data_IF_768812036612
#
_entry.id   IF_768812036612
#
_cell.length_a   1.000
_cell.length_b   1.000
_cell.length_c   1.000
_cell.angle_alpha   90.00
_cell.angle_beta   90.00
_cell.angle_gamma   90.00
#
_symmetry.space_group_name_H-M   'P 1'
#
loop_
_entity.id
_entity.type
_entity.pdbx_description
1 polymer ?
#
# COMPACT_ATOMS: atom_id res chain seq x y z
N UNK A 1 -1.55 -22.97 -4.35
CA UNK A 1 -0.77 -21.78 -3.14
C UNK A 1 -1.14 -20.56 -4.46
N UNK A 2 -1.79 -19.82 -3.59
CA UNK A 2 -2.65 -18.49 -4.08
C UNK A 2 -1.43 -17.66 -4.04
N UNK A 3 -1.62 -16.76 -4.72
CA UNK A 3 -0.58 -15.54 -5.10
C UNK A 3 -1.17 -14.19 -4.77
N UNK A 4 -0.92 -13.09 -4.55
CA UNK A 4 -1.18 -12.18 -4.32
C UNK A 4 0.27 -11.14 -5.09
N UNK A 5 -0.28 -11.02 -6.52
CA UNK A 5 0.63 -9.86 -7.02
C UNK A 5 -0.18 -8.56 -6.60
N UNK A 6 0.92 -7.73 -6.32
CA UNK A 6 0.88 -6.65 -6.23
C UNK A 6 1.61 -5.71 -6.87
N UNK A 7 1.05 -4.38 -7.65
CA UNK A 7 1.09 -3.29 -8.10
C UNK A 7 0.92 -2.19 -7.96
N UNK A 8 2.05 -1.46 -7.27
CA UNK A 8 1.98 -0.18 -6.34
C UNK A 8 3.44 0.26 -6.49
N UNK A 9 3.17 1.78 -5.66
CA UNK A 9 4.66 2.61 -5.68
C UNK A 9 5.31 2.45 -4.13
N UNK A 10 5.67 3.59 -3.69
CA UNK A 10 6.76 3.32 -2.34
C UNK A 10 5.96 3.32 -1.36
N UNK A 11 4.83 3.56 -0.81
CA UNK A 11 3.75 3.68 0.02
C UNK A 11 3.55 1.77 0.22
N UNK A 12 3.68 0.58 -0.76
CA UNK A 12 3.43 -0.41 -0.40
C UNK A 12 4.99 -1.52 -0.69
N UNK A 13 5.98 -0.68 -1.20
CA UNK A 13 7.20 -1.52 -1.73
C UNK A 13 7.83 -2.32 -0.57
N UNK A 14 8.56 -3.68 -0.81
CA UNK A 14 9.19 -4.00 0.36
C UNK A 14 10.92 -2.85 0.66
N UNK A 15 10.96 -2.93 1.67
CA UNK A 15 11.91 -1.87 1.71
C UNK A 15 13.15 -2.39 1.95
N UNK A 16 14.85 -2.04 2.49
CA UNK A 16 15.34 -2.88 2.45
C UNK A 16 15.88 -2.42 3.79
N UNK A 17 16.77 -3.12 4.37
CA UNK A 17 17.85 -2.32 5.59
C UNK A 17 17.87 -1.02 5.43
N UNK A 18 18.78 -0.45 4.61
CA UNK A 18 19.42 0.58 4.08
C UNK A 18 18.44 1.78 4.38
N UNK A 19 16.84 1.27 4.36
CA UNK A 19 15.96 2.01 4.44
C UNK A 19 15.30 2.33 6.17
N UNK A 20 15.46 1.16 6.50
CA UNK A 20 14.98 1.52 8.08
C UNK A 20 15.14 2.81 8.59
N UNK A 21 13.52 2.63 9.47
CA UNK A 21 12.42 2.37 9.64
C UNK A 21 11.43 2.19 8.58
N UNK A 22 11.72 2.48 6.92
CA UNK A 22 10.89 2.71 6.33
C UNK A 22 10.22 1.10 5.72
N UNK A 23 8.90 1.06 5.82
CA UNK A 23 8.23 -0.29 5.69
C UNK A 23 6.95 0.17 4.91
N UNK A 24 6.93 -1.11 3.92
CA UNK A 24 5.89 -0.77 3.14
C UNK A 24 4.40 -2.04 3.24
N UNK A 25 3.11 -1.22 3.30
CA UNK A 25 2.08 -1.89 3.26
C UNK A 25 2.36 -3.80 2.90
N UNK A 26 2.93 -3.53 1.25
CA UNK A 26 2.76 -5.19 1.08
C UNK A 26 3.76 -5.98 1.57
N UNK A 27 4.82 -5.17 2.46
CA UNK A 27 5.82 -6.15 3.29
C UNK A 27 5.45 -6.60 4.27
N UNK A 28 4.18 -6.10 5.33
CA UNK A 28 3.81 -6.89 6.10
C UNK A 28 2.69 -7.56 5.70
N UNK A 29 2.04 -7.30 4.88
CA UNK A 29 0.37 -8.07 4.27
C UNK A 29 0.43 -9.50 4.61
N UNK A 30 1.55 -10.36 4.46
CA UNK A 30 1.33 -11.51 4.96
C UNK A 30 1.08 -11.85 6.26
N UNK A 31 0.77 -11.06 7.20
CA UNK A 31 0.28 -11.06 8.88
C UNK A 31 -1.15 -11.22 8.66
N UNK A 32 -2.15 -10.77 7.29
CA UNK A 32 -3.12 -11.01 7.28
C UNK A 32 -3.94 -11.92 6.61
N UNK A 33 -3.05 -12.52 5.73
CA UNK A 33 -3.18 -14.09 4.79
C UNK A 33 -3.01 -15.05 5.16
N UNK A 34 -3.50 -15.90 5.32
CA UNK A 34 -3.40 -17.74 5.05
C UNK A 34 -2.24 -17.95 4.82
N UNK A 35 -1.35 -18.75 5.35
CA UNK A 35 -0.31 -20.01 4.82
C UNK A 35 -0.49 -20.28 3.60
N UNK A 36 -1.48 -20.19 3.10
CA UNK A 36 -1.34 -21.01 1.68
C UNK A 36 -1.26 -19.79 0.49
N UNK A 37 -1.31 -18.21 1.12
CA UNK A 37 -1.30 -17.28 0.53
C UNK A 37 0.41 -16.56 0.53
N UNK A 38 1.00 -16.08 -1.20
CA UNK A 38 2.15 -15.76 -1.02
C UNK A 38 2.03 -14.27 -1.46
N UNK A 39 2.76 -13.08 -1.01
CA UNK A 39 2.59 -11.97 -1.19
C UNK A 39 3.53 -11.83 -2.08
N UNK A 40 3.31 -12.06 -3.68
CA UNK A 40 4.49 -11.18 -4.62
C UNK A 40 4.46 -9.61 -4.55
N UNK A 41 5.26 -9.06 -4.24
CA UNK A 41 5.16 -7.13 -4.23
C UNK A 41 6.30 -6.86 -4.98
N UNK A 42 5.63 -6.50 -6.34
CA UNK A 42 5.93 -5.67 -7.52
C UNK A 42 6.30 -4.41 -7.02
N UNK A 43 5.88 -3.97 -6.43
CA UNK A 43 5.34 -2.29 -5.75
C UNK A 43 6.99 -1.70 -5.71
N UNK A 44 7.12 -0.21 -6.11
CA UNK A 44 8.49 0.17 -6.50
C UNK A 44 8.26 1.93 -6.48
N UNK A 45 9.10 2.13 -5.70
CA UNK A 45 9.38 3.95 -5.34
C UNK A 45 8.99 4.34 -6.61
N UNK A 46 8.04 5.67 -6.66
CA UNK A 46 7.84 6.61 -7.33
C UNK A 46 7.27 6.12 -8.93
N UNK A 47 6.84 5.15 -8.71
CA UNK A 47 5.97 4.36 -10.34
C UNK A 47 4.15 4.88 -9.75
N UNK A 48 4.06 5.52 -11.01
CA UNK A 48 2.40 5.43 -11.18
C UNK A 48 2.01 4.49 -12.57
N UNK A 49 0.55 4.46 -12.23
CA UNK A 49 0.12 3.18 -13.60
C UNK A 49 1.15 3.54 -14.96
N UNK A 50 1.16 4.94 -15.30
CA UNK A 50 2.04 5.51 -16.11
C UNK A 50 3.31 4.39 -16.41
N UNK A 51 4.37 4.89 -15.40
CA UNK A 51 5.45 4.54 -15.23
C UNK A 51 5.66 2.81 -15.24
N UNK A 52 4.96 2.92 -14.27
CA UNK A 52 4.60 1.15 -13.75
C UNK A 52 4.65 0.09 -15.62
N UNK A 53 4.00 0.77 -16.11
CA UNK A 53 3.56 -0.02 -17.85
C UNK A 53 4.74 0.24 -18.48
N UNK A 54 5.64 1.64 -18.96
CA UNK A 54 6.30 1.57 -19.39
C UNK A 54 7.41 0.92 -19.45
N UNK A 55 7.70 0.78 -17.82
CA UNK A 55 8.81 -0.02 -17.97
C UNK A 55 8.77 -1.28 -17.32
N UNK A 56 7.60 -1.53 -17.88
CA UNK A 56 7.68 -3.51 -18.22
C UNK A 56 7.03 -3.69 -16.74
N UNK A 57 6.88 -3.09 -16.01
CA UNK A 57 6.77 -4.06 -14.68
C UNK A 57 5.25 -4.80 -14.80
N UNK A 58 4.48 -4.21 -15.26
CA UNK A 58 2.91 -4.81 -15.96
C UNK A 58 3.19 -5.83 -16.23
N UNK A 59 4.25 -5.88 -17.53
CA UNK A 59 4.75 -7.44 -18.06
C UNK A 59 5.28 -8.59 -17.36
N UNK A 60 5.84 -8.05 -16.69
CA UNK A 60 6.44 -9.02 -15.70
C UNK A 60 5.38 -10.11 -14.89
N UNK A 61 4.02 -9.24 -14.32
CA UNK A 61 3.34 -9.70 -13.69
C UNK A 61 2.01 -10.51 -14.73
N UNK A 62 1.71 -10.01 -16.15
CA UNK A 62 1.60 -10.07 -17.14
C UNK A 62 1.88 -11.94 -17.68
N UNK A 63 3.25 -11.91 -17.48
CA UNK A 63 4.24 -13.09 -17.57
C UNK A 63 3.93 -14.05 -16.42
N UNK A 64 3.48 -14.22 -15.15
CA UNK A 64 3.85 -14.76 -13.82
C UNK A 64 2.37 -15.38 -13.40
N UNK A 65 1.55 -14.04 -13.78
CA UNK A 65 0.12 -14.52 -12.91
C UNK A 65 -0.72 -15.59 -13.59
N UNK A 66 -2.06 -16.35 -12.95
CA UNK A 66 -2.27 -17.30 -13.41
C UNK A 66 -3.64 -17.86 -12.60
N UNK A 67 -4.33 -18.15 -13.17
CA UNK A 67 -5.79 -18.51 -12.97
C UNK A 67 -5.76 -19.09 -11.50
N UNK A 68 -6.65 -18.18 -11.00
CA UNK A 68 -7.32 -18.15 -8.99
C UNK A 68 -6.20 -17.20 -8.43
N UNK A 69 -5.05 -16.96 -8.95
CA UNK A 69 -3.76 -15.58 -8.02
C UNK A 69 -5.13 -14.51 -7.96
N UNK A 70 -4.53 -12.93 -7.58
CA UNK A 70 -4.81 -12.00 -7.42
C UNK A 70 -4.04 -10.80 -7.46
N UNK A 71 -4.52 -9.98 -8.70
CA UNK A 71 -3.69 -8.64 -8.54
C UNK A 71 -4.53 -7.24 -7.59
N UNK A 72 -3.63 -7.27 -7.10
CA UNK A 72 -3.84 -5.83 -6.01
C UNK A 72 -2.86 -4.68 -6.92
N UNK A 73 -4.22 -3.43 -7.15
CA UNK A 73 -3.63 -2.56 -7.70
C UNK A 73 -4.01 -1.01 -6.70
N UNK A 74 -2.74 -0.63 -6.71
CA UNK A 74 -2.86 0.62 -5.58
C UNK A 74 -1.83 1.60 -6.28
N UNK A 75 -2.51 2.87 -6.88
CA UNK A 75 -1.56 3.53 -7.42
C UNK A 75 -2.48 5.23 -7.22
N UNK A 76 -2.06 6.45 -7.32
CA UNK A 76 -2.45 7.62 -7.38
C UNK A 76 -1.34 8.83 -6.94
N UNK A 77 -0.11 8.55 -5.66
CA UNK A 77 0.61 9.21 -5.47
C UNK A 77 1.77 9.40 -6.18
N UNK A 78 1.70 8.99 -7.54
CA UNK A 78 2.90 9.48 -8.59
C UNK A 78 2.29 10.12 -9.81
N UNK A 79 1.16 9.45 -10.12
CA UNK A 79 0.46 10.04 -11.05
C UNK A 79 -0.71 11.46 -11.10
N UNK A 80 -0.29 12.02 -9.87
CA UNK A 80 -1.07 13.62 -9.62
C UNK A 80 0.31 14.53 -10.10
N UNK A 81 1.53 13.89 -10.19
CA UNK A 81 2.60 14.58 -10.17
C UNK A 81 2.60 15.59 -11.52
N UNK A 82 1.85 16.48 -11.59
CA UNK A 82 1.78 16.71 -12.95
C UNK A 82 2.78 17.82 -13.44
N UNK A 83 3.59 18.21 -12.90
CA UNK A 83 5.05 18.30 -13.42
C UNK A 83 6.05 17.22 -14.22
N UNK A 84 5.80 15.96 -13.79
CA UNK A 84 6.36 15.12 -14.13
C UNK A 84 5.78 14.54 -15.16
N UNK A 85 6.11 14.50 -16.83
CA UNK A 85 5.50 14.25 -17.77
C UNK A 85 5.56 12.27 -17.93
N UNK A 86 6.48 12.08 -17.09
CA UNK A 86 6.74 10.26 -17.15
C UNK A 86 5.80 9.38 -15.92
N UNK A 87 5.59 10.44 -15.33
CA UNK A 87 4.67 9.48 -14.14
C UNK A 87 3.11 10.53 -14.38
N UNK A 88 2.83 11.53 -14.38
CA UNK A 88 1.88 12.10 -14.81
C UNK A 88 0.61 11.55 -15.38
N UNK A 89 -0.96 11.06 -15.29
CA UNK A 89 -1.88 11.04 -15.84
C UNK A 89 -2.84 11.66 -15.56
N UNK A 90 -3.78 12.04 -16.41
CA UNK A 90 -5.29 12.70 -16.23
C UNK A 90 -6.08 11.80 -15.39
N UNK A 91 -6.75 12.17 -14.30
CA UNK A 91 -7.21 11.02 -13.70
C UNK A 91 -8.52 10.53 -14.32
N UNK A 92 -9.55 11.57 -14.89
CA UNK A 92 -10.63 10.92 -15.59
C UNK A 92 -10.54 10.55 -16.80
N UNK A 93 -9.14 9.88 -17.68
CA UNK A 93 -9.08 9.70 -19.11
C UNK A 93 -7.47 8.58 -18.55
N UNK A 94 -6.50 8.74 -18.70
CA UNK A 94 -5.55 8.06 -18.80
C UNK A 94 -4.90 7.38 -17.50
N UNK A 95 -5.58 7.89 -16.40
CA UNK A 95 -5.62 7.09 -15.22
C UNK A 95 -6.39 5.87 -14.96
N UNK A 96 -7.85 6.37 -15.58
CA UNK A 96 -8.70 5.21 -15.44
C UNK A 96 -8.07 3.91 -16.63
N UNK A 97 -7.73 4.68 -18.21
CA UNK A 97 -7.59 3.70 -19.25
C UNK A 97 -6.40 3.02 -18.37
N UNK A 98 -5.71 3.11 -17.99
CA UNK A 98 -4.60 2.66 -17.39
C UNK A 98 -4.82 0.80 -16.08
N UNK A 99 -5.50 1.99 -15.43
CA UNK A 99 -6.69 0.75 -14.34
C UNK A 99 -7.38 -0.13 -15.08
N UNK A 100 -7.66 -0.02 -16.40
CA UNK A 100 -8.66 -1.00 -17.17
C UNK A 100 -7.26 -1.69 -17.57
N UNK A 101 -6.05 -1.45 -18.03
CA UNK A 101 -5.18 -2.38 -18.45
C UNK A 101 -4.77 -3.63 -17.75
N UNK A 102 -4.20 -2.58 -16.10
CA UNK A 102 -3.70 -3.75 -15.51
C UNK A 102 -5.16 -4.78 -14.85
N UNK A 103 -6.51 -4.48 -14.40
CA UNK A 103 -7.61 -5.22 -14.67
C UNK A 103 -7.39 -6.72 -15.86
N UNK A 104 -7.00 -6.03 -16.53
CA UNK A 104 -7.80 -6.42 -18.34
C UNK A 104 -6.55 -7.58 -17.72
N UNK A 105 -5.38 -7.27 -17.79
CA UNK A 105 -3.76 -8.54 -17.14
C UNK A 105 -4.66 -9.53 -16.04
N UNK A 106 -5.48 -9.12 -15.19
CA UNK A 106 -5.71 -10.20 -14.28
C UNK A 106 -6.93 -11.16 -14.82
N UNK A 107 -7.79 -10.68 -15.27
CA UNK A 107 -9.13 -11.29 -16.19
C UNK A 107 -8.73 -12.58 -16.88
N UNK A 108 -7.74 -11.99 -18.43
CA UNK A 108 -6.61 -12.45 -19.03
C UNK A 108 -6.41 -14.10 -18.90
N UNK A 109 -5.94 -13.83 -17.64
CA UNK A 109 -5.29 -15.06 -16.93
C UNK A 109 -5.90 -15.70 -15.64
N UNK A 110 -7.75 -15.66 -15.76
CA UNK A 110 -8.72 -16.13 -14.71
C UNK A 110 -7.75 -15.48 -13.35
N UNK A 111 -7.26 -14.67 -13.18
CA UNK A 111 -7.32 -14.23 -11.95
C UNK A 111 -8.43 -12.80 -11.73
N UNK A 112 -7.81 -12.52 -10.31
CA UNK A 112 -9.04 -11.72 -9.22
C UNK A 112 -8.40 -10.60 -9.22
N UNK A 113 -9.07 -9.23 -9.58
CA UNK A 113 -8.24 -7.80 -9.72
C UNK A 113 -9.29 -7.15 -8.64
N UNK A 114 -8.03 -6.88 -7.82
CA UNK A 114 -8.63 -5.95 -6.88
C UNK A 114 -8.03 -4.22 -6.94
N UNK A 115 -9.50 -3.19 -6.89
CA UNK A 115 -8.52 -1.96 -6.58
C UNK A 115 -8.41 -1.48 -5.07
N UNK A 116 -7.39 -1.00 -4.98
CA UNK A 116 -6.96 -0.07 -3.76
C UNK A 116 -6.84 1.49 -3.99
N UNK A 117 -7.86 2.13 -3.42
CA UNK A 117 -7.42 3.58 -3.46
C UNK A 117 -6.39 4.27 -2.65
N UNK A 118 -5.59 5.32 -3.22
CA UNK A 118 -4.42 5.53 -2.27
C UNK A 118 -4.41 5.55 -0.62
N UNK A 119 -3.24 5.14 -0.03
CA UNK A 119 -3.09 5.79 0.98
C UNK A 119 -3.51 7.76 1.68
N UNK A 120 -3.89 7.96 2.26
CA UNK A 120 -4.51 9.41 2.96
C UNK A 120 -2.59 9.53 2.98
N UNK A 121 -2.10 10.84 2.98
CA UNK A 121 -1.17 11.70 3.41
C UNK A 121 -1.20 12.42 4.40
N UNK A 122 -0.37 12.62 5.03
CA UNK A 122 -0.63 12.88 6.94
C UNK A 122 -0.48 14.45 6.81
N UNK A 123 -1.36 15.25 5.96
CA UNK A 123 -1.44 16.38 5.50
C UNK A 123 -2.46 17.37 6.41
N UNK A 124 -1.76 17.20 7.84
CA UNK A 124 -2.79 18.55 8.65
C UNK A 124 -2.70 19.83 8.62
N UNK A 125 -3.95 20.81 8.53
CA UNK A 125 -3.40 21.96 8.46
C UNK A 125 -3.80 22.46 10.04
N UNK A 126 -4.02 22.07 10.89
CA UNK A 126 -4.34 22.35 12.47
C UNK A 126 -4.24 20.93 13.31
N UNK A 127 -4.08 21.06 14.76
CA UNK A 127 -3.88 19.74 15.41
C UNK A 127 -4.90 18.60 15.33
N UNK A 128 -5.64 18.83 14.64
CA UNK A 128 -7.38 17.91 14.45
C UNK A 128 -7.54 17.69 13.04
N UNK A 129 -7.47 18.95 12.16
CA UNK A 129 -8.27 18.53 10.94
C UNK A 129 -7.05 18.71 9.60
N UNK A 130 -7.09 17.30 9.13
CA UNK A 130 -6.94 17.03 8.00
C UNK A 130 -7.02 18.01 6.72
N UNK A 131 -6.77 18.65 6.03
CA UNK A 131 -6.75 18.80 4.72
C UNK A 131 -7.40 19.06 3.48
N UNK A 132 -7.38 19.29 2.59
CA UNK A 132 -8.22 18.96 1.45
C UNK A 132 -7.21 17.39 0.73
N UNK A 133 -7.89 16.31 0.64
CA UNK A 133 -7.53 15.31 0.79
C UNK A 133 -6.43 15.41 -0.92
N UNK A 134 -5.19 15.43 -0.98
CA UNK A 134 -4.55 15.17 -1.96
C UNK A 134 -4.68 14.31 -2.99
N UNK A 135 -5.33 13.36 -2.84
CA UNK A 135 -5.79 12.07 -4.22
C UNK A 135 -7.13 12.26 -4.31
N UNK A 136 -8.02 12.98 -4.04
CA UNK A 136 -9.10 13.39 -4.67
C UNK A 136 -9.63 12.63 -5.68
N UNK A 137 -9.26 13.51 -6.74
CA UNK A 137 -9.75 13.49 -8.28
C UNK A 137 -9.24 11.65 -8.79
N UNK A 138 -7.97 11.32 -8.09
CA UNK A 138 -7.55 10.30 -8.56
C UNK A 138 -8.25 8.60 -7.74
N UNK A 139 -8.34 9.23 -6.55
CA UNK A 139 -9.83 8.17 -5.74
C UNK A 139 -11.12 8.47 -6.27
N UNK A 140 -11.35 9.25 -7.00
CA UNK A 140 -13.24 9.47 -7.52
C UNK A 140 -12.97 8.85 -9.26
N UNK A 141 -11.76 8.76 -9.76
CA UNK A 141 -11.85 8.12 -10.91
C UNK A 141 -11.45 6.67 -11.10
N UNK A 142 -10.74 5.94 -9.90
CA UNK A 142 -10.51 4.66 -9.37
C UNK A 142 -11.83 3.91 -8.75
N UNK A 143 -12.80 4.56 -7.81
CA UNK A 143 -14.11 4.44 -7.40
C UNK A 143 -15.13 4.15 -9.12
N UNK A 144 -14.95 5.36 -9.89
CA UNK A 144 -15.85 5.19 -11.16
C UNK A 144 -15.42 3.99 -12.10
N UNK A 145 -14.19 3.25 -11.93
CA UNK A 145 -13.05 2.56 -12.69
C UNK A 145 -13.99 1.34 -12.13
N UNK A 146 -13.60 1.05 -10.73
CA UNK A 146 -14.22 -0.09 -9.79
C UNK A 146 -15.96 -0.23 -10.15
N UNK A 147 -16.87 0.61 -10.15
CA UNK A 147 -17.94 0.42 -10.91
C UNK A 147 -18.19 0.18 -12.16
N UNK A 148 -17.43 0.81 -13.17
CA UNK A 148 -17.47 0.46 -14.77
C UNK A 148 -17.27 -0.85 -15.40
N UNK A 149 -15.81 -1.42 -14.19
CA UNK A 149 -14.92 -2.25 -14.77
C UNK A 149 -15.93 -3.74 -13.69
N UNK A 150 -17.00 -3.92 -12.79
CA UNK A 150 -17.54 -4.31 -11.89
C UNK A 150 -16.35 -4.78 -10.98
N UNK A 151 -15.75 -4.26 -10.33
CA UNK A 151 -14.29 -4.50 -9.88
C UNK A 151 -14.68 -4.58 -8.03
N UNK A 152 -13.88 -5.14 -7.12
CA UNK A 152 -13.90 -5.27 -5.97
C UNK A 152 -12.80 -3.92 -5.49
N UNK A 153 -13.45 -2.59 -4.75
CA UNK A 153 -12.57 -2.24 -4.38
C UNK A 153 -12.50 -2.06 -2.68
N UNK A 154 -10.78 -1.73 -1.78
CA UNK A 154 -10.70 -1.37 -0.81
C UNK A 154 -10.73 0.41 -0.68
N UNK A 155 -11.23 1.16 -0.15
CA UNK A 155 -11.56 2.35 0.54
C UNK A 155 -10.51 2.88 1.06
N UNK A 156 -8.57 2.06 1.10
CA UNK A 156 -7.91 2.73 1.73
C UNK A 156 -8.00 4.06 2.02
N UNK A 157 -8.32 4.69 0.93
CA UNK A 157 -8.43 6.14 1.23
C UNK A 157 -9.14 7.04 2.51
N UNK A 158 -10.45 6.58 2.16
CA UNK A 158 -11.54 7.25 3.27
C UNK A 158 -11.49 6.39 4.76
N UNK A 159 -10.76 4.78 4.80
CA UNK A 159 -10.35 4.56 5.85
C UNK A 159 -9.09 5.19 6.48
N UNK A 160 -8.14 5.32 5.81
CA UNK A 160 -6.72 5.70 6.74
C UNK A 160 -7.12 7.40 6.94
N UNK A 161 -8.21 8.00 6.80
CA UNK A 161 -8.50 9.37 6.69
C UNK A 161 -9.04 9.58 7.69
N UNK A 162 -10.35 8.37 7.97
CA UNK A 162 -11.12 8.29 9.59
C UNK A 162 -9.68 8.10 10.11
N UNK A 163 -9.25 7.43 10.84
CA UNK A 163 -7.62 6.63 11.71
C UNK A 163 -7.06 7.99 11.49
N UNK A 164 -6.33 8.64 11.07
CA UNK A 164 -5.59 10.20 10.82
C UNK A 164 -6.12 11.16 11.52
N UNK A 165 -7.51 11.18 11.34
CA UNK A 165 -8.35 12.42 12.13
C UNK A 165 -9.06 11.92 13.52
N UNK A 166 -8.63 10.32 13.43
CA UNK A 166 -8.93 9.96 15.17
C UNK A 166 -7.88 10.70 16.12
N UNK A 167 -6.77 10.09 15.26
CA UNK A 167 -5.10 10.07 16.52
C UNK A 167 -4.66 11.45 16.08
N UNK A 168 -5.13 12.57 15.53
CA UNK A 168 -4.68 13.84 15.25
C UNK A 168 -3.23 13.92 14.75
N UNK A 169 -3.07 15.14 14.83
CA UNK A 169 -1.28 15.27 14.06
C UNK A 169 -0.80 14.51 15.00
N UNK A 170 -0.57 14.97 16.18
CA UNK A 170 0.53 14.32 17.19
C UNK A 170 0.76 12.82 17.23
N UNK A 171 -0.76 11.91 17.29
CA UNK A 171 -0.53 10.56 17.61
C UNK A 171 -0.93 9.60 16.50
N UNK A 172 -0.87 10.53 15.11
CA UNK A 172 -0.36 9.67 13.97
C UNK A 172 1.27 10.02 13.28
N UNK A 173 2.25 10.70 13.77
CA UNK A 173 3.32 10.96 13.30
C UNK A 173 4.33 9.17 13.47
N UNK A 174 3.76 8.24 14.55
CA UNK A 174 4.03 7.13 15.19
C UNK A 174 4.04 6.37 13.71
N UNK A 175 3.01 6.23 12.83
CA UNK A 175 2.68 5.50 11.49
C UNK A 175 3.75 6.01 10.50
N UNK A 176 4.22 7.29 10.79
CA UNK A 176 4.83 7.90 9.50
C UNK A 176 6.82 8.02 9.59
N UNK A 177 7.10 7.97 8.48
CA UNK A 177 8.37 8.66 8.20
C UNK A 177 8.78 9.89 9.23
N UNK A 178 8.41 10.06 10.27
CA UNK A 178 8.56 11.42 11.41
C UNK A 178 9.13 11.26 12.43
N UNK A 179 10.36 11.44 12.90
CA UNK A 179 11.38 11.45 14.01
C UNK A 179 12.09 12.33 14.33
N UNK A 180 12.92 12.45 14.93
CA UNK A 180 14.30 13.32 15.51
C UNK A 180 14.94 12.97 15.06
N UNK A 181 15.79 13.88 14.67
CA UNK A 181 17.89 13.90 14.98
C UNK A 181 17.97 12.61 16.16
N UNK A 182 19.11 11.67 15.43
CA UNK A 182 19.51 10.62 16.08
C UNK A 182 18.74 9.46 16.28
N UNK A 183 17.38 9.37 16.37
CA UNK A 183 17.41 8.50 16.72
C UNK A 183 17.02 7.21 15.40
N UNK A 184 17.44 7.27 13.88
CA UNK A 184 17.51 6.05 13.71
C UNK A 184 18.57 6.36 12.77
N UNK A 185 20.09 5.20 12.61
CA UNK A 185 21.21 5.36 12.23
C UNK A 185 21.28 6.07 10.78
N UNK A 186 20.27 5.45 9.99
CA UNK A 186 20.10 5.22 8.41
C UNK A 186 19.55 6.82 8.18
N UNK A 187 19.34 7.40 9.09
CA UNK A 187 18.60 8.70 9.02
C UNK A 187 19.09 9.79 10.24
N UNK A 188 20.63 10.07 10.43
CA UNK A 188 20.61 10.94 11.37
C UNK A 188 20.46 12.23 11.80
N UNK A 189 19.72 13.00 10.68
CA UNK A 189 19.51 14.01 10.83
C UNK A 189 18.02 13.99 11.18
N UNK A 190 17.03 12.87 11.38
CA UNK A 190 16.01 12.85 11.52
C UNK A 190 15.10 12.87 10.39
N UNK A 191 13.80 12.66 10.33
CA UNK A 191 12.96 12.59 9.15
C UNK A 191 11.52 13.49 9.49
N UNK A 192 10.84 14.04 8.22
CA UNK A 192 9.63 14.73 8.56
C UNK A 192 9.28 14.43 6.76
N UNK A 193 8.52 13.15 7.15
CA UNK A 193 7.71 12.77 5.86
C UNK A 193 6.36 12.39 6.35
N UNK A 194 5.65 12.72 5.39
CA UNK A 194 4.02 13.03 5.85
C UNK A 194 3.34 11.28 4.90
N UNK A 195 4.31 10.85 4.52
CA UNK A 195 3.61 9.76 2.72
C UNK A 195 4.35 8.45 3.40
N UNK A 196 5.57 8.30 3.26
CA UNK A 196 6.13 7.03 3.99
C UNK A 196 6.21 6.68 5.42
N UNK A 197 5.83 5.33 5.37
CA UNK A 197 5.59 4.59 6.79
C UNK A 197 6.41 4.01 7.59
N UNK A 198 6.41 4.09 8.71
CA UNK A 198 7.05 2.91 9.59
C UNK A 198 6.25 1.72 9.95
N UNK A 199 6.94 1.05 10.19
CA UNK A 199 6.08 -1.07 10.88
C UNK A 199 4.79 -0.44 11.02
N UNK A 200 4.10 0.15 12.30
CA UNK A 200 3.22 0.33 12.88
C UNK A 200 2.25 0.74 12.59
N UNK A 201 2.49 1.66 10.97
CA UNK A 201 1.60 2.75 10.44
C UNK A 201 1.78 1.60 8.76
N UNK A 202 2.21 1.05 8.60
CA UNK A 202 2.22 -0.14 7.30
C UNK A 202 1.52 -1.41 7.89
N UNK A 203 1.39 -1.87 9.25
CA UNK A 203 0.87 -2.69 9.80
C UNK A 203 -0.79 -2.31 9.81
N UNK A 204 -1.30 -0.86 10.58
CA UNK A 204 -2.31 -0.55 10.64
C UNK A 204 -3.21 -0.52 9.08
N UNK A 205 -2.35 0.13 8.02
CA UNK A 205 -3.03 0.20 7.02
C UNK A 205 -2.97 -0.95 6.22
N UNK A 206 -2.30 -1.92 6.63
CA UNK A 206 -2.60 -3.16 6.01
C UNK A 206 -3.98 -4.02 6.53
N UNK A 207 -4.05 -3.96 7.68
CA UNK A 207 -5.24 -3.83 8.19
C UNK A 207 -6.55 -3.35 7.39
N UNK A 208 -6.53 -2.27 7.27
CA UNK A 208 -7.60 -1.36 6.90
C UNK A 208 -8.03 -2.22 5.36
N UNK A 209 -6.75 -2.77 4.56
CA UNK A 209 -7.03 -2.89 3.31
C UNK A 209 -7.76 -4.83 3.49
N UNK A 210 -7.06 -5.18 4.24
CA UNK A 210 -7.63 -6.50 4.69
C UNK A 210 -9.42 -6.76 5.17
N UNK A 211 -9.28 -5.78 6.37
CA UNK A 211 -11.40 -5.36 6.03
C UNK A 211 -11.94 -4.77 5.31
N UNK A 212 -10.96 -4.32 3.92
CA UNK A 212 -12.37 -3.84 2.52
C UNK A 212 -12.19 -5.19 2.01
N UNK A 213 -11.38 -6.03 2.00
CA UNK A 213 -11.42 -7.58 1.35
C UNK A 213 -12.17 -8.30 2.05
N UNK A 214 -12.44 -8.21 3.39
CA UNK A 214 -13.39 -9.18 4.16
C UNK A 214 -14.81 -8.50 3.96
N UNK A 215 -15.18 -7.18 3.82
CA UNK A 215 -16.47 -6.45 2.89
C UNK A 215 -16.80 -6.75 1.61
N UNK A 216 -15.60 -7.49 0.78
CA UNK A 216 -15.67 -7.38 -0.79
C UNK A 216 -15.84 -8.80 -0.82
N UNK A 217 -15.97 -9.58 0.42
CA UNK A 217 -16.86 -11.28 0.50
C UNK A 217 -16.07 -12.15 -0.81
N UNK A 218 -16.70 -13.26 -0.29
CA UNK A 218 -16.20 -14.53 -1.05
C UNK A 218 -14.72 -14.92 -1.08
N UNK A 219 -14.25 -15.11 -2.72
CA UNK A 219 -12.60 -15.55 -2.89
C UNK A 219 -11.76 -14.60 -1.78
N UNK A 220 -12.02 -13.09 -1.67
CA UNK A 220 -11.67 -12.17 -1.48
C UNK A 220 -11.43 -12.30 0.33
N UNK A 221 -12.27 -12.54 0.81
CA UNK A 221 -11.82 -12.45 2.24
C UNK A 221 -11.73 -13.90 2.23
N UNK A 222 -11.51 -14.92 1.72
CA UNK A 222 -11.24 -16.13 1.81
C UNK A 222 -9.66 -16.65 1.91
N UNK A 223 -8.46 -15.48 1.47
CA UNK A 223 -7.15 -15.03 1.08
C UNK A 223 -7.08 -14.60 3.01
N UNK A 224 -7.80 -14.18 4.04
CA UNK A 224 -7.41 -13.68 4.61
C UNK A 224 -7.76 -14.66 6.32
N UNK A 225 -6.68 -14.69 7.36
CA UNK A 225 -6.79 -15.41 8.44
C UNK A 225 -8.01 -14.73 9.54
N UNK A 226 -8.45 -15.72 10.36
CA UNK A 226 -8.97 -15.03 10.52
C UNK A 226 -8.77 -14.18 12.19
N UNK A 227 -9.56 -13.20 12.31
CA UNK A 227 -9.17 -12.28 14.03
C UNK A 227 -7.87 -12.72 14.94
N UNK A 228 -8.57 -13.57 15.28
CA UNK A 228 -7.53 -14.71 16.64
C UNK A 228 -5.91 -15.03 15.92
N UNK A 229 -6.13 -15.49 14.90
CA UNK A 229 -4.96 -15.44 14.43
C UNK A 229 -3.77 -14.33 13.77
N UNK A 230 -4.11 -13.08 14.08
CA UNK A 230 -3.73 -12.15 13.41
C UNK A 230 -3.02 -11.89 14.76
N UNK A 231 -3.05 -11.69 15.70
CA UNK A 231 -2.19 -11.45 17.09
C UNK A 231 -0.86 -12.41 17.32
N UNK A 232 -1.07 -13.59 17.00
CA UNK A 232 -0.24 -14.74 16.93
C UNK A 232 1.05 -14.24 15.74
N UNK A 233 0.71 -13.93 14.98
CA UNK A 233 1.43 -13.80 13.59
C UNK A 233 2.03 -12.74 13.71
N UNK A 234 1.51 -11.52 14.19
CA UNK A 234 1.86 -10.23 14.49
C UNK A 234 3.24 -10.24 15.36
N UNK A 235 3.19 -10.70 16.41
CA UNK A 235 4.12 -11.28 17.71
C UNK A 235 5.23 -11.83 16.86
N UNK A 236 5.13 -12.79 16.25
CA UNK A 236 5.54 -13.45 15.52
C UNK A 236 6.76 -12.93 14.77
N UNK A 237 5.90 -11.86 14.00
CA UNK A 237 6.77 -10.88 13.10
C UNK A 237 7.95 -9.83 14.01
N UNK A 238 6.87 -9.14 14.76
CA UNK A 238 8.00 -8.49 15.42
C UNK A 238 8.89 -9.16 16.28
N UNK A 239 8.77 -10.31 16.70
CA UNK A 239 9.85 -11.04 17.57
C UNK A 239 10.97 -11.21 16.73
N UNK A 240 10.79 -11.71 15.32
CA UNK A 240 11.76 -11.69 14.37
C UNK A 240 12.28 -10.44 13.19
N UNK A 241 11.90 -9.06 13.64
CA UNK A 241 12.26 -8.31 13.41
C UNK A 241 13.24 -7.58 14.65
N UNK A 242 12.88 -7.79 15.46
CA UNK A 242 13.84 -7.51 16.77
C UNK A 242 15.23 -8.14 16.94
N UNK A 243 15.31 -9.50 15.97
CA UNK A 243 16.15 -10.32 16.27
C UNK A 243 17.06 -10.01 14.58
N UNK A 244 16.77 -9.28 14.03
CA UNK A 244 17.49 -9.50 12.45
C UNK A 244 17.63 -7.92 12.86
N UNK A 245 17.51 -7.01 13.00
CA UNK A 245 17.69 -5.71 13.27
C UNK A 245 18.42 -5.67 14.39
N UNK A 246 20.29 -4.74 14.35
CA UNK A 246 20.57 -4.67 15.21
C UNK A 246 20.24 -3.69 16.11
N UNK A 247 20.33 -4.09 17.48
CA UNK A 247 19.89 -3.37 18.52
C UNK A 247 20.64 -1.70 18.37
N UNK A 248 19.83 -0.87 18.99
CA UNK A 248 21.10 0.53 19.23
C UNK A 248 21.78 0.36 20.05
N UNK A 249 21.66 -0.80 20.88
CA UNK A 249 22.94 -1.29 21.88
C UNK A 249 24.23 -2.12 21.75
N UNK A 250 23.77 -2.83 20.04
CA UNK A 250 24.71 -3.55 20.05
C UNK A 250 25.86 -3.08 18.58
N UNK A 251 26.35 -1.78 19.51
CA UNK A 251 27.03 -0.57 18.73
C UNK A 251 28.25 0.31 19.99
N UNK A 252 28.74 -0.60 20.72
CA UNK A 252 29.57 -0.52 21.53
C UNK A 252 31.63 -1.52 21.13
#
# INVERSE_FOLDING_TARGET
MRKIFWASDSTVQTNKFMTYPQTGIGQVFSLYTKDDVTVVNYAKNGRSTKSFIDEGRLQRIDEEIGAGDFLFIQFGHNDEKSQDPARYTEPFSTFMENLEIFINVARKHGAYPVLITPLERRCFVDDKHLGIGAHSDYVAAMKQTAEKCNVPLADLYSMSRTELKKAGEMGSRKWFMYFSKGEYKNYPDGKTDNTHLRYDGAVLFAGLIAKGLQEAGGVYADLLVEEETLNEKEIGYRTCLLYTSPSPRDTE
#
